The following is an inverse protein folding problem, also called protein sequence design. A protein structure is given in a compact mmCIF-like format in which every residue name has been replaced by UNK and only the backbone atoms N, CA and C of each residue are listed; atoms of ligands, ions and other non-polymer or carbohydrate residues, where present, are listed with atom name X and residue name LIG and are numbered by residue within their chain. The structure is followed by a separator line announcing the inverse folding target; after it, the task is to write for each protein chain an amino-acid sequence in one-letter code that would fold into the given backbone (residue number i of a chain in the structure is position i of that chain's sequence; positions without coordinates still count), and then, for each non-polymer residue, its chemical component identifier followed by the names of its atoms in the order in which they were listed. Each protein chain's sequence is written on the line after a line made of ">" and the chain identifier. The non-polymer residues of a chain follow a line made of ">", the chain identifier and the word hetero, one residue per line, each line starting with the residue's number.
data_IF_388906211602
#
_entry.id   IF_388906211602
#
_cell.length_a   1.000
_cell.length_b   1.000
_cell.length_c   1.000
_cell.angle_alpha   90.00
_cell.angle_beta   90.00
_cell.angle_gamma   90.00
#
_symmetry.space_group_name_H-M   'P 1'
#
loop_
_entity.id
_entity.type
_entity.pdbx_description
1 polymer ?
#
# COMPACT_ATOMS: atom_id res chain seq x y z
N UNK A 1 -10.53 19.09 -13.67
CA UNK A 1 -11.98 19.58 -13.57
C UNK A 1 -13.20 18.84 -13.88
N UNK A 2 -13.56 18.64 -15.06
CA UNK A 2 -14.82 17.98 -15.59
C UNK A 2 -14.97 16.88 -15.21
N UNK A 3 -13.93 16.12 -14.76
CA UNK A 3 -14.10 14.42 -14.80
C UNK A 3 -14.57 14.43 -13.09
N UNK A 4 -13.99 15.21 -12.47
CA UNK A 4 -14.27 15.66 -10.87
C UNK A 4 -15.51 16.46 -10.70
N UNK A 5 -16.09 16.88 -11.61
CA UNK A 5 -17.41 17.90 -11.68
C UNK A 5 -18.59 16.59 -12.16
N UNK A 6 -18.18 15.89 -12.78
CA UNK A 6 -19.17 14.54 -13.20
C UNK A 6 -19.42 13.72 -12.22
N UNK A 7 -18.47 12.96 -11.84
CA UNK A 7 -18.20 12.24 -10.41
C UNK A 7 -18.86 12.60 -9.23
N UNK A 8 -19.00 14.33 -9.00
CA UNK A 8 -19.86 14.93 -8.09
C UNK A 8 -21.64 14.92 -8.16
N UNK A 9 -21.43 15.14 -9.48
CA UNK A 9 -23.12 14.62 -9.96
C UNK A 9 -23.18 13.75 -9.93
N UNK A 10 -22.66 12.97 -9.79
CA UNK A 10 -23.18 11.08 -10.01
C UNK A 10 -23.56 11.08 -8.88
N UNK A 11 -22.40 11.23 -7.80
CA UNK A 11 -22.40 11.02 -5.90
C UNK A 11 -23.31 11.78 -5.44
N UNK A 12 -23.99 12.81 -6.24
CA UNK A 12 -25.26 13.94 -5.61
C UNK A 12 -25.97 13.61 -4.91
N UNK A 13 -27.03 12.24 -5.86
CA UNK A 13 -28.03 11.96 -5.12
C UNK A 13 -27.66 10.86 -3.75
N UNK A 14 -26.76 10.43 -3.83
CA UNK A 14 -26.10 10.03 -2.19
C UNK A 14 -25.50 11.35 -1.01
N UNK A 15 -25.45 12.26 -1.51
CA UNK A 15 -25.24 13.72 -0.57
C UNK A 15 -25.98 14.58 -0.28
N UNK A 16 -26.00 14.46 1.52
CA UNK A 16 -26.72 15.45 1.96
C UNK A 16 -25.93 16.83 1.96
N UNK A 17 -26.36 17.81 1.13
CA UNK A 17 -26.08 18.66 0.93
C UNK A 17 -24.92 18.91 0.01
N UNK A 18 -24.26 20.08 -0.44
CA UNK A 18 -23.17 21.02 -1.81
C UNK A 18 -21.60 20.57 -0.89
N UNK A 19 -20.93 20.35 -0.99
CA UNK A 19 -19.48 20.03 -0.70
C UNK A 19 -18.56 21.85 -0.41
N UNK A 20 -18.61 22.16 0.53
CA UNK A 20 -17.85 23.71 0.69
C UNK A 20 -16.28 23.71 0.00
N UNK A 21 -15.82 23.19 0.16
CA UNK A 21 -14.21 22.75 -0.10
C UNK A 21 -13.82 21.69 -0.77
N UNK A 22 -13.53 21.50 -2.36
CA UNK A 22 -13.30 20.68 -2.85
C UNK A 22 -11.19 20.89 -2.87
N UNK A 23 -10.89 19.57 -2.38
CA UNK A 23 -8.57 19.64 -2.39
C UNK A 23 -8.34 18.37 -3.27
N UNK A 24 -7.52 18.33 -3.80
CA UNK A 24 -6.79 17.41 -4.81
C UNK A 24 -5.17 17.74 -3.93
N UNK A 25 -4.34 16.19 -4.53
CA UNK A 25 -3.40 16.00 -4.34
C UNK A 25 -2.83 14.88 -5.07
N UNK A 26 -1.48 14.47 -5.10
CA UNK A 26 -1.11 13.71 -5.49
C UNK A 26 -0.77 13.06 -4.61
N UNK A 27 -0.60 11.45 -4.83
CA UNK A 27 -0.14 10.50 -4.08
C UNK A 27 1.00 9.89 -4.81
N UNK A 28 2.34 9.89 -4.27
CA UNK A 28 3.35 9.63 -4.84
C UNK A 28 3.58 7.95 -4.38
N UNK A 29 3.17 7.29 -5.41
CA UNK A 29 3.81 5.25 -5.06
C UNK A 29 5.12 5.01 -5.98
N UNK A 30 5.75 6.43 -6.48
CA UNK A 30 7.02 5.33 -7.34
C UNK A 30 8.31 5.86 -6.47
N UNK A 31 9.06 5.08 -5.58
CA UNK A 31 9.91 5.63 -4.81
C UNK A 31 10.91 5.86 -5.35
N UNK A 32 11.83 6.82 -5.04
CA UNK A 32 13.59 7.05 -5.42
C UNK A 32 14.51 6.35 -5.59
N UNK A 33 15.05 6.06 -6.24
CA UNK A 33 16.16 4.99 -6.55
C UNK A 33 16.83 5.34 -5.50
N UNK A 34 17.01 6.43 -4.42
CA UNK A 34 18.08 6.82 -3.48
C UNK A 34 16.91 7.35 -2.40
N UNK A 35 17.18 6.80 -1.28
CA UNK A 35 16.40 7.82 -0.37
C UNK A 35 17.69 8.77 0.48
N UNK A 36 19.12 8.58 0.04
CA UNK A 36 19.92 8.57 0.95
C UNK A 36 20.82 9.23 -0.12
N UNK A 37 21.74 10.03 -0.98
CA UNK A 37 22.65 10.87 -1.52
C UNK A 37 23.52 11.74 -0.75
N UNK A 38 24.75 11.60 -0.68
CA UNK A 38 25.43 11.95 -0.18
C UNK A 38 25.36 12.92 1.25
N UNK A 39 25.08 14.51 1.47
CA UNK A 39 24.16 14.74 2.48
C UNK A 39 23.04 15.25 2.87
N UNK A 40 22.28 14.40 1.83
CA UNK A 40 20.66 14.42 1.20
C UNK A 40 20.02 13.45 1.59
N UNK A 41 18.98 13.38 2.54
CA UNK A 41 18.13 12.29 2.89
C UNK A 41 16.44 13.12 2.16
N UNK A 42 15.82 12.01 1.60
CA UNK A 42 14.32 12.26 1.22
C UNK A 42 13.79 11.52 2.85
N UNK A 43 12.49 12.03 2.98
CA UNK A 43 11.20 11.83 3.74
C UNK A 43 10.12 12.12 3.76
N UNK A 44 8.97 11.29 3.75
CA UNK A 44 7.46 11.58 3.27
C UNK A 44 7.45 11.54 2.23
N UNK A 45 6.20 12.35 2.20
CA UNK A 45 6.15 11.94 0.16
C UNK A 45 7.02 12.16 -0.68
N UNK A 46 7.85 13.36 -0.33
CA UNK A 46 9.26 13.00 -0.95
C UNK A 46 9.96 11.78 -1.07
N UNK A 47 10.33 11.28 -0.41
CA UNK A 47 10.42 9.68 -0.70
C UNK A 47 9.29 8.84 -0.70
N UNK A 48 8.36 8.78 -1.37
CA UNK A 48 6.99 8.35 -1.49
C UNK A 48 6.89 7.25 -0.46
N UNK A 49 6.92 7.92 0.76
CA UNK A 49 6.61 6.70 1.94
C UNK A 49 5.30 7.11 2.36
N UNK A 50 4.05 6.28 1.43
CA UNK A 50 3.22 6.01 1.47
C UNK A 50 2.57 4.41 1.81
N UNK A 51 1.53 4.15 2.45
CA UNK A 51 1.09 2.63 2.26
C UNK A 51 0.71 2.67 0.67
N UNK A 52 1.58 1.34 -0.06
CA UNK A 52 1.28 1.20 -1.38
C UNK A 52 -0.46 0.70 -1.73
N UNK A 53 -1.45 0.23 -1.18
CA UNK A 53 -2.16 -0.40 -1.00
C UNK A 53 -3.12 0.98 -0.80
N UNK A 54 -3.19 1.83 0.15
CA UNK A 54 -4.28 2.43 0.70
C UNK A 54 -3.80 4.02 0.05
N UNK A 55 -2.85 4.28 -0.10
CA UNK A 55 -1.98 5.99 -0.42
C UNK A 55 -2.10 6.73 1.42
N UNK A 56 -2.24 5.72 2.23
CA UNK A 56 -2.08 6.75 3.32
C UNK A 56 0.04 7.05 3.85
N UNK A 57 -0.31 8.04 3.87
CA UNK A 57 1.03 8.48 3.93
C UNK A 57 1.76 9.34 5.51
N UNK A 58 0.87 9.25 6.27
CA UNK A 58 0.77 10.13 7.60
C UNK A 58 1.61 8.88 8.69
N UNK A 59 1.17 7.62 8.73
CA UNK A 59 1.98 6.86 9.79
C UNK A 59 3.51 6.67 9.26
N UNK A 60 3.53 6.04 8.54
CA UNK A 60 4.45 5.80 7.46
C UNK A 60 5.41 7.08 7.50
N UNK A 61 5.26 8.32 7.41
CA UNK A 61 5.82 9.20 6.95
C UNK A 61 6.66 9.71 8.59
N UNK A 62 5.35 9.88 9.24
CA UNK A 62 6.18 9.86 10.66
C UNK A 62 7.14 8.60 11.37
N UNK A 63 7.07 7.76 11.27
CA UNK A 63 7.92 6.50 11.06
C UNK A 63 9.04 6.59 10.51
N UNK A 64 9.09 6.86 9.22
CA UNK A 64 10.36 7.20 8.90
C UNK A 64 11.29 8.38 8.80
N UNK A 65 10.38 9.19 9.54
CA UNK A 65 11.17 10.86 9.92
C UNK A 65 11.84 10.26 11.29
N UNK A 66 11.08 9.50 12.09
CA UNK A 66 11.92 8.95 13.47
C UNK A 66 13.25 8.55 13.07
N UNK A 67 12.91 7.69 12.43
CA UNK A 67 14.50 6.85 11.72
C UNK A 67 15.35 7.96 10.78
N UNK A 68 15.05 8.30 9.83
CA UNK A 68 15.57 9.78 9.83
C UNK A 68 16.68 10.63 10.86
N UNK A 69 15.88 10.98 11.34
CA UNK A 69 16.28 11.92 12.34
C UNK A 69 17.57 10.65 13.62
N UNK A 70 17.19 9.87 13.76
CA UNK A 70 18.08 8.81 14.36
C UNK A 70 19.54 8.63 13.71
N UNK A 71 19.22 8.33 12.13
CA UNK A 71 20.47 8.37 11.38
C UNK A 71 21.17 9.94 10.97
N UNK A 72 20.43 10.22 11.24
CA UNK A 72 20.86 12.10 11.27
C UNK A 72 21.76 12.40 12.76
N UNK A 73 21.26 11.93 14.06
CA UNK A 73 22.14 12.27 15.02
C UNK A 73 23.63 11.47 14.88
N UNK A 74 23.16 10.02 14.77
CA UNK A 74 24.68 9.45 14.42
C UNK A 74 25.38 9.60 13.87
N UNK A 75 25.12 10.20 12.73
CA UNK A 75 26.32 10.39 11.61
C UNK A 75 27.13 12.15 11.89
N UNK A 76 26.01 12.60 12.77
CA UNK A 76 26.29 13.79 13.16
C UNK A 76 27.44 13.76 14.14
N UNK A 77 27.12 13.15 15.49
CA UNK A 77 27.86 12.40 16.50
C UNK A 77 28.95 11.76 16.03
N UNK A 78 29.06 11.60 14.98
CA UNK A 78 30.58 10.48 14.87
C UNK A 78 31.82 11.44 13.60
N UNK A 79 30.80 12.33 13.44
CA UNK A 79 31.55 13.11 12.06
C UNK A 79 31.48 12.31 10.96
N UNK A 80 30.38 10.98 10.55
CA UNK A 80 30.21 10.37 9.49
C UNK A 80 29.59 10.27 8.46
N UNK A 81 29.52 11.51 7.45
CA UNK A 81 28.17 11.74 7.17
C UNK A 81 27.63 10.08 5.94
N UNK A 82 29.33 9.26 5.71
CA UNK A 82 28.72 8.35 4.78
C UNK A 82 27.52 6.84 5.78
N UNK A 83 27.69 7.69 7.17
CA UNK A 83 26.57 6.95 8.02
C UNK A 83 25.01 6.94 7.59
N UNK A 84 24.85 7.90 6.84
CA UNK A 84 23.48 8.39 6.38
C UNK A 84 22.98 7.37 5.87
N UNK A 85 23.47 6.48 5.23
CA UNK A 85 22.99 5.42 4.44
C UNK A 85 22.60 4.53 5.43
N UNK A 86 22.17 4.15 6.76
CA UNK A 86 22.29 3.15 7.39
C UNK A 86 20.76 3.56 7.48
N UNK A 87 20.01 4.56 7.67
CA UNK A 87 18.62 4.81 7.08
C UNK A 87 18.16 4.66 6.24
N UNK A 88 18.58 4.23 5.05
CA UNK A 88 17.91 3.59 3.95
C UNK A 88 18.06 2.04 4.51
N UNK A 89 18.56 1.48 4.81
CA UNK A 89 18.82 0.31 5.28
C UNK A 89 17.83 0.20 6.34
N UNK A 90 17.55 0.64 7.09
CA UNK A 90 16.48 1.03 8.48
C UNK A 90 15.05 0.97 7.46
N UNK A 91 14.64 1.80 6.84
CA UNK A 91 13.25 1.74 5.96
C UNK A 91 13.12 0.59 5.20
N UNK A 92 14.47 0.17 4.69
CA UNK A 92 13.85 -0.95 3.92
C UNK A 92 13.51 -2.21 4.54
N UNK A 93 14.51 -2.39 5.75
CA UNK A 93 14.55 -3.48 6.71
C UNK A 93 13.08 -3.66 7.98
N UNK A 94 12.59 -2.18 8.16
CA UNK A 94 10.89 -1.92 8.81
C UNK A 94 10.07 -2.07 8.09
N UNK A 95 10.38 -1.69 6.83
CA UNK A 95 8.68 -1.52 5.55
C UNK A 95 9.09 -2.02 4.62
N UNK A 96 10.11 -2.69 4.10
CA UNK A 96 10.47 -3.45 2.52
C UNK A 96 9.22 -4.29 2.30
N UNK A 97 9.09 -5.06 3.01
CA UNK A 97 8.08 -6.16 3.03
C UNK A 97 6.71 -5.62 2.72
N UNK A 98 6.18 -4.67 3.75
CA UNK A 98 4.71 -3.69 3.47
C UNK A 98 4.74 -3.35 2.34
N UNK A 99 5.73 -2.60 2.00
CA UNK A 99 5.53 -1.93 0.66
C UNK A 99 5.81 -2.51 -0.70
N UNK A 100 6.58 -3.96 -0.40
CA UNK A 100 6.61 -4.62 -1.69
C UNK A 100 5.07 -5.41 -2.00
N UNK A 101 4.43 -5.81 -0.68
CA UNK A 101 3.17 -6.43 -0.20
C UNK A 101 2.24 -5.86 -1.02
N UNK A 102 1.90 -4.49 -0.18
CA UNK A 102 1.14 -3.87 -0.73
C UNK A 102 1.04 -3.02 -2.45
N UNK A 103 2.34 -2.98 -3.10
CA UNK A 103 2.27 -2.35 -4.35
C UNK A 103 1.69 -3.61 -5.26
N UNK A 104 2.01 -4.92 -4.79
CA UNK A 104 1.54 -6.37 -5.72
C UNK A 104 -0.30 -6.42 -5.50
N UNK A 105 -0.53 -5.83 -3.99
CA UNK A 105 -1.50 -6.33 -3.86
C UNK A 105 -2.76 -4.64 -4.46
N UNK A 106 -2.48 -3.37 -4.83
CA UNK A 106 -2.77 -2.77 -5.58
C UNK A 106 -2.73 -3.21 -6.96
N UNK A 107 -1.77 -3.63 -7.56
CA UNK A 107 -2.23 -3.63 -8.81
C UNK A 107 -3.04 -5.05 -8.96
N UNK A 108 -2.74 -6.31 -8.37
CA UNK A 108 -3.98 -6.98 -8.46
C UNK A 108 -5.28 -6.61 -8.50
N UNK A 109 -5.34 -5.53 -7.30
CA UNK A 109 -6.89 -4.83 -7.15
C UNK A 109 -7.27 -4.02 -8.83
N UNK A 110 -6.06 -3.60 -9.24
CA UNK A 110 -6.11 -2.95 -10.70
C UNK A 110 -6.80 -3.74 -11.82
N UNK A 111 -6.48 -5.50 -11.62
CA UNK A 111 -7.13 -5.45 -13.13
C UNK A 111 -8.37 -6.47 -12.41
N UNK A 112 -9.05 -6.55 -11.53
CA UNK A 112 -10.24 -6.94 -11.01
C UNK A 112 -11.23 -6.06 -11.62
N UNK A 113 -12.33 -6.70 -12.21
CA UNK A 113 -13.61 -5.87 -12.16
C UNK A 113 -14.47 -5.66 -11.53
N UNK A 114 -15.06 -4.96 -11.37
CA UNK A 114 -16.06 -4.48 -10.00
C UNK A 114 -16.91 -5.93 -9.55
N UNK A 115 -17.92 -6.44 -10.43
CA UNK A 115 -18.49 -7.81 -10.56
C UNK A 115 -17.01 -8.74 -9.49
N UNK A 116 -16.35 -8.71 -9.97
CA UNK A 116 -15.16 -10.13 -9.10
C UNK A 116 -14.63 -9.04 -7.84
N UNK A 117 -14.78 -7.79 -7.60
CA UNK A 117 -14.03 -7.18 -6.89
C UNK A 117 -14.97 -7.20 -5.63
N UNK A 118 -16.37 -7.52 -5.54
CA UNK A 118 -17.79 -7.55 -5.08
C UNK A 118 -17.45 -8.77 -4.93
N UNK A 119 -17.40 -10.08 -5.96
CA UNK A 119 -17.63 -11.49 -5.57
C UNK A 119 -16.17 -11.68 -4.33
N UNK A 120 -14.83 -11.10 -4.22
CA UNK A 120 -13.88 -10.91 -3.53
C UNK A 120 -14.58 -10.72 -2.22
N UNK A 121 -15.00 -9.55 -2.08
CA UNK A 121 -15.63 -9.03 -1.01
C UNK A 121 -16.58 -9.83 -0.15
N UNK A 122 -17.47 -10.15 -0.39
CA UNK A 122 -18.70 -11.20 -0.39
C UNK A 122 -18.11 -12.08 0.41
N UNK A 123 -17.21 -13.00 -0.24
CA UNK A 123 -16.16 -14.00 0.35
C UNK A 123 -15.47 -13.55 1.54
N UNK A 124 -14.72 -12.81 1.80
CA UNK A 124 -14.10 -12.23 2.66
C UNK A 124 -15.16 -12.21 3.63
N UNK A 125 -16.06 -11.95 3.45
CA UNK A 125 -17.20 -11.21 4.95
C UNK A 125 -18.14 -12.61 4.93
N UNK A 126 -17.48 -13.56 4.69
CA UNK A 126 -17.98 -14.93 4.95
C UNK A 126 -17.59 -15.07 6.54
N UNK A 127 -18.73 -15.92 7.70
CA UNK A 127 -18.61 -15.48 9.29
C UNK A 127 -17.62 -16.07 9.76
N UNK A 128 -17.23 -17.02 8.78
CA UNK A 128 -15.36 -17.68 9.43
C UNK A 128 -13.77 -16.35 9.30
N UNK A 129 -14.11 -16.46 8.14
CA UNK A 129 -12.93 -15.54 7.47
C UNK A 129 -12.97 -14.01 7.63
N UNK A 130 -14.08 -13.58 8.10
CA UNK A 130 -14.67 -12.31 9.14
C UNK A 130 -14.07 -12.20 10.40
N UNK A 131 -13.96 -13.12 10.87
CA UNK A 131 -13.56 -13.87 12.38
C UNK A 131 -11.91 -13.74 12.37
N UNK A 132 -11.44 -14.91 11.13
CA UNK A 132 -10.35 -14.39 11.08
C UNK A 132 -9.28 -13.33 11.27
N UNK A 133 -10.30 -12.35 9.99
CA UNK A 133 -9.47 -11.22 9.02
C UNK A 133 -9.56 -10.30 10.82
N UNK A 134 -10.54 -10.24 11.55
CA UNK A 134 -10.65 -9.11 12.67
C UNK A 134 -9.77 -9.37 14.02
N UNK A 135 -9.34 -10.55 13.70
CA UNK A 135 -8.60 -11.35 15.10
C UNK A 135 -7.41 -10.76 14.57
N UNK A 136 -6.71 -10.54 13.17
CA UNK A 136 -5.65 -10.28 12.62
C UNK A 136 -4.81 -8.95 12.00
N UNK A 137 -6.37 -8.35 11.60
CA UNK A 137 -6.06 -7.31 10.51
C UNK A 137 -5.27 -6.22 11.07
N UNK A 138 -4.25 -5.60 10.73
CA UNK A 138 -4.04 -4.27 11.17
C UNK A 138 -4.08 -3.34 10.13
N UNK A 139 -3.91 -2.15 10.66
CA UNK A 139 -4.44 -1.23 9.54
C UNK A 139 -2.70 -0.38 8.87
N UNK A 140 -1.79 -0.71 9.84
CA UNK A 140 -0.96 -0.49 9.21
C UNK A 140 -0.08 -1.01 8.48
N UNK A 141 -0.10 -2.67 9.45
CA UNK A 141 0.56 -3.66 8.86
C UNK A 141 -0.21 -4.78 7.25
N UNK A 142 -0.46 -4.56 6.53
CA UNK A 142 -1.21 -4.87 5.76
C UNK A 142 -1.15 -6.60 5.48
N UNK A 143 0.46 -6.59 5.71
CA UNK A 143 0.76 -8.24 5.73
C UNK A 143 0.03 -9.19 6.51
N UNK A 144 -0.59 -9.17 7.55
CA UNK A 144 -1.12 -9.65 8.32
C UNK A 144 -2.55 -9.98 7.25
N UNK A 145 -3.33 -9.07 6.58
CA UNK A 145 -4.24 -9.29 6.10
C UNK A 145 -4.35 -10.33 4.95
N UNK A 146 -3.08 -9.96 4.41
CA UNK A 146 -2.52 -11.04 3.79
C UNK A 146 -2.18 -12.39 3.58
N UNK A 147 -1.91 -13.12 5.01
CA UNK A 147 -1.44 -13.74 5.58
C UNK A 147 -3.09 -14.86 5.34
N UNK A 148 -4.22 -13.84 5.90
CA UNK A 148 -5.50 -14.43 5.77
C UNK A 148 -6.25 -14.60 4.14
N UNK A 149 -5.88 -13.86 3.31
CA UNK A 149 -5.52 -14.00 1.63
C UNK A 149 -5.01 -15.56 1.32
N UNK A 150 -3.83 -15.34 1.78
CA UNK A 150 -2.89 -16.74 1.27
C UNK A 150 -3.14 -17.89 1.81
N UNK A 151 -3.51 -17.93 3.14
CA UNK A 151 -4.12 -19.15 3.57
C UNK A 151 -5.55 -19.78 3.38
N UNK A 152 -6.48 -18.68 2.78
CA UNK A 152 -7.74 -19.01 1.91
C UNK A 152 -7.29 -18.67 0.50
N UNK A 153 -6.16 -18.85 0.25
CA UNK A 153 -6.41 -18.48 -1.51
C UNK A 153 -7.11 -19.76 -2.55
N UNK A 154 -7.27 -20.80 -2.44
CA UNK A 154 -8.12 -21.94 -2.94
C UNK A 154 -9.40 -21.08 -3.23
N UNK A 155 -10.23 -20.87 -1.95
CA UNK A 155 -11.81 -20.48 -1.81
C UNK A 155 -11.78 -19.43 -2.72
N UNK A 156 -10.47 -18.20 -2.25
CA UNK A 156 -10.38 -16.67 -3.00
C UNK A 156 -10.53 -16.84 -4.43
N UNK A 157 -9.95 -17.29 -5.09
CA UNK A 157 -9.39 -18.00 -6.41
C UNK A 157 -10.55 -18.89 -7.30
N UNK A 158 -11.57 -19.25 -6.15
CA UNK A 158 -13.08 -19.99 -6.76
C UNK A 158 -14.05 -18.87 -6.93
N UNK A 159 -13.85 -18.06 -5.95
CA UNK A 159 -15.03 -16.72 -6.14
C UNK A 159 -14.38 -15.78 -6.89
N UNK A 160 -13.52 -15.83 -7.84
CA UNK A 160 -13.10 -14.78 -9.13
C UNK A 160 -13.40 -16.30 -10.08
N UNK A 161 -14.14 -15.30 -11.22
CA UNK A 161 -14.14 -15.83 -12.51
C UNK A 161 -12.74 -16.36 -13.32
N UNK A 162 -12.86 -17.23 -14.35
CA UNK A 162 -11.72 -17.70 -15.12
C UNK A 162 -10.98 -16.44 -16.10
N UNK A 163 -11.70 -15.17 -16.09
CA UNK A 163 -11.75 -13.96 -16.83
C UNK A 163 -10.37 -13.64 -15.70
N UNK A 164 -10.77 -13.46 -14.30
CA UNK A 164 -10.16 -12.78 -13.50
C UNK A 164 -8.79 -13.59 -13.40
N UNK A 165 -8.62 -14.71 -13.48
CA UNK A 165 -7.53 -15.20 -13.31
C UNK A 165 -6.30 -15.32 -14.65
N UNK A 166 -7.04 -15.17 -15.54
CA UNK A 166 -6.41 -15.29 -17.17
C UNK A 166 -5.93 -13.51 -16.85
N UNK A 167 -6.37 -12.85 -16.31
CA UNK A 167 -5.69 -11.09 -16.67
C UNK A 167 -4.84 -11.27 -15.76
N UNK A 168 -4.71 -11.54 -14.34
CA UNK A 168 -3.98 -12.28 -13.57
C UNK A 168 -2.57 -12.90 -14.35
N UNK A 169 -2.85 -13.92 -14.44
CA UNK A 169 -2.03 -14.66 -15.16
C UNK A 169 -1.04 -13.87 -16.34
N UNK A 170 -1.65 -13.16 -17.23
CA UNK A 170 -0.78 -12.12 -17.84
C UNK A 170 -0.15 -11.02 -17.79
N UNK A 171 -0.67 -10.26 -16.25
CA UNK A 171 0.22 -10.01 -15.57
C UNK A 171 1.54 -10.19 -14.92
N UNK A 172 1.79 -11.77 -14.56
CA UNK A 172 2.63 -12.65 -13.85
C UNK A 172 2.30 -12.58 -12.99
N UNK A 173 0.66 -12.20 -12.38
CA UNK A 173 0.41 -12.14 -11.28
C UNK A 173 0.24 -13.77 -10.23
N UNK A 174 0.34 -14.82 -11.38
CA UNK A 174 -0.05 -15.65 -10.51
C UNK A 174 1.29 -16.82 -10.44
N UNK A 175 2.22 -16.47 -10.79
CA UNK A 175 3.81 -16.47 -10.47
C UNK A 175 4.19 -15.50 -9.44
N UNK A 176 3.09 -15.43 -7.97
CA UNK A 176 3.82 -14.65 -7.03
C UNK A 176 4.75 -15.44 -5.67
N UNK A 177 6.07 -15.07 -6.62
CA UNK A 177 7.23 -16.08 -5.68
C UNK A 177 7.32 -15.04 -4.84
N UNK A 178 6.22 -15.48 -3.68
CA UNK A 178 6.73 -15.57 -2.07
C UNK A 178 7.69 -16.08 -1.61
N UNK A 179 8.58 -16.46 -2.25
CA UNK A 179 10.22 -17.33 -1.48
C UNK A 179 11.06 -16.63 -1.46
N UNK A 180 10.93 -15.41 -1.67
CA UNK A 180 11.33 -14.04 -1.27
C UNK A 180 10.87 -13.38 0.06
N UNK A 181 9.79 -14.02 0.82
CA UNK A 181 9.63 -13.54 2.08
C UNK A 181 10.76 -13.82 3.26
#
# INVERSE_FOLDING_TARGET
>A
GEGLRSLLKSLSPRLRGEPKKLSFGLIPYDPPRHLVKDSVLLVGDAACQVKPLTGGGIYLGLSCALKASEALSHSLEREDPASLKLYSKEVRRTFGREFMLGRKLRELMSVLSDGELDALVKCLNEPRLREEILKKADFDHHSSLLEVILSNLPLLLTSLGPGALTRMALKGMIGLDLRGI
#
